data_IF_270407181105
#
_entry.id   IF_270407181105
#
_cell.length_a   1.000
_cell.length_b   1.000
_cell.length_c   1.000
_cell.angle_alpha   90.00
_cell.angle_beta   90.00
_cell.angle_gamma   90.00
#
_symmetry.space_group_name_H-M   'P 1'
#
loop_
_entity.id
_entity.type
_entity.pdbx_description
1 polymer ?
#
# COMPACT_ATOMS: atom_id res chain seq x y z
N UNK A 1 4.81 -6.69 27.04
CA UNK A 1 5.90 -6.37 26.06
C UNK A 1 4.73 -6.03 24.64
N UNK A 2 4.58 -4.80 24.53
CA UNK A 2 3.63 -4.65 22.90
C UNK A 2 5.39 -5.04 22.19
N UNK A 3 5.14 -5.40 21.31
CA UNK A 3 6.25 -5.67 19.98
C UNK A 3 5.69 -4.65 19.07
N UNK A 4 7.12 -4.10 18.56
CA UNK A 4 6.85 -2.85 17.59
C UNK A 4 6.39 -3.15 16.40
N UNK A 5 5.18 -2.70 16.09
CA UNK A 5 4.54 -2.91 15.08
C UNK A 5 5.63 -2.56 13.62
N UNK A 6 5.94 -3.28 13.08
CA UNK A 6 7.01 -3.54 11.67
C UNK A 6 6.26 -2.76 10.35
N UNK A 7 5.04 -3.28 10.62
CA UNK A 7 3.94 -3.09 9.30
C UNK A 7 3.01 -2.09 9.91
N UNK A 8 2.83 -0.84 8.72
CA UNK A 8 1.72 0.25 8.54
C UNK A 8 1.22 0.39 7.74
N UNK A 9 -0.70 -0.20 7.71
CA UNK A 9 -1.54 0.15 6.41
C UNK A 9 -2.02 1.75 6.84
N UNK A 10 -1.12 2.27 5.42
CA UNK A 10 -1.41 3.59 5.34
C UNK A 10 -2.26 3.62 3.27
N UNK A 11 -2.93 3.00 3.24
CA UNK A 11 -4.01 2.85 2.64
C UNK A 11 -5.16 4.07 3.09
N UNK A 12 -5.64 4.62 1.67
CA UNK A 12 -6.62 5.70 1.91
C UNK A 12 -5.87 6.97 2.43
N UNK A 13 -4.86 6.80 2.65
CA UNK A 13 -4.13 8.41 3.13
C UNK A 13 -3.63 8.88 2.32
N UNK A 14 -3.80 10.53 2.76
CA UNK A 14 -2.90 11.30 1.78
C UNK A 14 -1.31 11.11 2.29
N UNK A 15 -0.79 12.01 1.47
CA UNK A 15 1.13 11.98 1.88
C UNK A 15 1.45 12.44 3.06
N UNK A 16 0.11 13.33 3.26
CA UNK A 16 0.73 14.40 4.61
C UNK A 16 0.43 13.68 5.85
N UNK A 17 -1.17 12.92 5.74
CA UNK A 17 -1.90 11.64 7.05
C UNK A 17 -0.73 10.15 6.85
N UNK A 18 0.23 10.10 6.29
CA UNK A 18 1.02 9.09 5.45
C UNK A 18 2.22 9.20 6.47
N UNK A 19 2.64 10.76 6.39
CA UNK A 19 4.11 11.22 6.78
C UNK A 19 3.73 11.31 8.17
N UNK A 20 2.79 12.14 8.88
CA UNK A 20 2.32 11.92 10.02
C UNK A 20 2.38 10.65 11.09
N UNK A 21 1.83 9.34 10.30
CA UNK A 21 1.35 8.46 10.78
C UNK A 21 2.87 7.19 11.28
N UNK A 22 3.77 7.70 9.45
CA UNK A 22 4.93 6.92 10.10
C UNK A 22 5.71 7.53 11.12
N UNK A 23 5.74 9.26 11.08
CA UNK A 23 6.25 10.21 12.56
C UNK A 23 6.15 9.42 13.36
N UNK A 24 4.77 9.62 14.22
CA UNK A 24 4.38 8.72 15.33
C UNK A 24 4.44 7.41 15.44
N UNK A 25 4.80 6.30 14.70
CA UNK A 25 5.26 5.01 14.72
C UNK A 25 6.32 5.00 14.98
N UNK A 26 7.27 6.25 14.63
CA UNK A 26 8.75 6.35 14.81
C UNK A 26 9.28 6.94 16.39
N UNK A 27 7.91 7.28 17.06
CA UNK A 27 8.47 7.84 18.35
C UNK A 27 8.81 6.90 19.25
N UNK A 28 9.85 6.48 19.97
CA UNK A 28 10.33 5.64 20.42
C UNK A 28 10.71 4.16 19.73
N UNK A 29 11.51 4.68 18.87
CA UNK A 29 12.05 3.32 17.85
C UNK A 29 12.97 3.16 17.06
N UNK A 30 13.98 4.70 18.13
CA UNK A 30 15.04 4.64 17.64
C UNK A 30 16.54 3.62 17.91
N UNK A 31 15.99 2.57 18.54
CA UNK A 31 17.03 1.74 18.99
C UNK A 31 16.73 0.57 18.68
N UNK A 32 15.75 0.51 17.93
CA UNK A 32 15.00 -1.22 17.16
C UNK A 32 15.82 -1.64 16.00
N UNK A 33 16.71 -0.93 15.29
CA UNK A 33 17.46 -1.16 13.99
C UNK A 33 16.91 -2.02 12.78
N UNK A 34 15.16 -1.81 13.21
CA UNK A 34 14.79 -2.75 11.68
C UNK A 34 13.91 -1.82 11.18
N UNK A 35 13.71 -1.78 9.78
CA UNK A 35 12.93 -1.06 8.83
C UNK A 35 11.03 -1.46 9.06
N UNK A 36 10.77 -0.01 8.71
CA UNK A 36 9.20 -0.09 8.91
C UNK A 36 8.48 0.17 7.62
N UNK A 37 7.62 -1.39 7.27
CA UNK A 37 6.89 -1.29 6.40
C UNK A 37 5.84 -0.74 6.00
N UNK A 38 5.71 0.24 4.87
CA UNK A 38 4.47 1.02 5.12
C UNK A 38 3.81 0.61 3.91
N UNK A 39 2.48 0.26 3.62
CA UNK A 39 1.15 -0.15 2.50
C UNK A 39 0.92 1.30 2.18
N UNK A 40 0.64 1.78 0.99
CA UNK A 40 0.11 3.07 0.66
C UNK A 40 -0.37 2.74 -0.44
N UNK A 41 -1.40 3.57 -0.88
CA UNK A 41 -2.11 3.35 -2.25
C UNK A 41 -1.39 4.47 -3.27
N UNK A 42 -1.38 4.09 -4.62
CA UNK A 42 -0.52 4.24 -5.27
C UNK A 42 -1.70 5.92 -5.61
N UNK A 43 -2.80 5.85 -5.69
CA UNK A 43 -3.77 6.94 -6.28
C UNK A 43 -4.19 8.12 -4.94
N UNK A 44 -3.66 7.87 -3.56
CA UNK A 44 -3.58 8.87 -2.79
C UNK A 44 -2.19 9.36 -2.64
N UNK A 45 -1.44 8.60 -2.60
CA UNK A 45 0.02 8.77 -2.13
C UNK A 45 1.35 9.55 -2.92
N UNK A 46 1.58 10.44 -2.78
CA UNK A 46 2.52 10.58 -3.59
C UNK A 46 3.67 10.11 -2.95
N UNK A 47 4.90 9.12 -3.54
CA UNK A 47 5.95 8.52 -2.25
C UNK A 47 6.64 9.90 -2.86
N UNK A 48 7.34 10.70 -3.73
CA UNK A 48 8.26 11.36 -3.69
C UNK A 48 7.78 12.36 -2.42
N UNK A 49 6.70 12.83 -2.43
CA UNK A 49 6.14 13.67 -1.04
C UNK A 49 6.85 13.06 0.10
N UNK A 50 6.49 11.88 0.37
CA UNK A 50 6.56 10.89 1.39
C UNK A 50 7.68 11.17 1.89
N UNK A 51 8.45 10.84 0.75
CA UNK A 51 10.28 10.24 0.87
C UNK A 51 11.02 11.96 1.24
N UNK A 52 10.92 12.65 0.79
CA UNK A 52 11.34 14.25 0.84
C UNK A 52 11.05 14.56 1.95
N UNK A 53 9.64 14.37 2.76
CA UNK A 53 8.96 14.85 3.86
C UNK A 53 9.68 13.78 5.46
N UNK A 54 10.52 12.81 4.85
CA UNK A 54 11.11 12.07 5.64
C UNK A 54 12.61 12.36 5.52
N UNK A 55 13.74 12.93 4.90
CA UNK A 55 14.53 13.27 4.67
C UNK A 55 15.35 13.70 5.70
N UNK A 56 15.82 13.01 6.48
CA UNK A 56 17.06 13.44 7.71
C UNK A 56 16.70 12.58 8.44
N UNK A 57 15.97 11.88 8.73
CA UNK A 57 15.39 11.15 9.89
C UNK A 57 16.17 9.38 9.33
N UNK A 58 16.68 9.42 11.02
CA UNK A 58 17.56 8.38 10.66
C UNK A 58 17.27 6.50 10.69
N UNK A 59 15.54 6.48 10.24
CA UNK A 59 15.25 5.31 10.29
C UNK A 59 14.99 4.81 8.76
N UNK A 60 14.98 3.74 8.64
CA UNK A 60 14.89 2.89 7.36
C UNK A 60 12.96 2.35 7.01
N UNK A 61 12.77 3.23 5.88
CA UNK A 61 11.31 3.06 5.52
C UNK A 61 11.06 2.55 4.43
N UNK A 62 10.74 1.30 4.34
CA UNK A 62 10.11 0.80 3.04
C UNK A 62 8.89 1.19 2.87
N UNK A 63 8.36 1.77 1.48
CA UNK A 63 6.92 1.95 1.02
C UNK A 63 6.34 0.75 0.23
N UNK A 64 5.67 0.08 0.42
CA UNK A 64 4.89 -0.77 -0.42
C UNK A 64 3.64 -0.30 -1.02
N UNK A 65 3.46 -0.20 -2.76
CA UNK A 65 2.06 0.03 -3.05
C UNK A 65 1.03 -1.18 -3.19
N UNK A 66 -0.33 -1.03 -3.00
CA UNK A 66 -1.30 -2.16 -3.29
C UNK A 66 -1.41 -1.77 -4.59
N UNK A 67 -1.22 -2.89 -5.17
CA UNK A 67 -1.76 -2.70 -6.29
C UNK A 67 -3.21 -3.11 -6.52
N UNK A 68 -3.90 -2.06 -7.34
CA UNK A 68 -5.34 -1.86 -7.31
C UNK A 68 -5.50 -3.46 -8.19
N UNK A 69 -6.44 -3.97 -7.01
CA UNK A 69 -6.72 -5.71 -7.83
C UNK A 69 -7.93 -5.06 -8.09
N UNK A 70 -8.11 -5.06 -10.00
CA UNK A 70 -9.31 -4.40 -10.37
C UNK A 70 -10.39 -5.47 -10.06
N UNK A 71 -11.59 -5.23 -9.44
CA UNK A 71 -12.73 -6.11 -8.93
C UNK A 71 -13.20 -5.83 -10.09
N UNK A 72 -12.59 -7.05 -11.47
CA UNK A 72 -13.61 -7.26 -12.13
C UNK A 72 -13.45 -7.49 -13.67
N UNK A 73 -13.07 -8.76 -13.85
CA UNK A 73 -13.93 -9.39 -14.53
C UNK A 73 -13.81 -11.07 -14.08
N UNK A 74 -14.78 -11.65 -13.97
CA UNK A 74 -14.74 -12.59 -13.77
C UNK A 74 -15.04 -13.29 -15.19
N UNK A 75 -14.69 -14.56 -15.53
CA UNK A 75 -14.04 -15.06 -16.62
C UNK A 75 -15.47 -15.91 -16.71
N UNK A 76 -17.06 -15.39 -17.69
CA UNK A 76 -17.97 -16.01 -18.22
C UNK A 76 -17.29 -16.60 -19.57
N UNK A 77 -17.00 -17.67 -19.09
CA UNK A 77 -16.89 -19.17 -20.05
C UNK A 77 -18.39 -19.28 -20.11
N UNK A 78 -18.64 -19.44 -21.20
CA UNK A 78 -19.41 -20.16 -22.15
C UNK A 78 -20.04 -20.07 -23.79
N UNK A 79 -18.87 -20.48 -24.89
CA UNK A 79 -18.94 -20.68 -25.97
C UNK A 79 -19.80 -21.75 -25.83
N UNK A 80 -20.86 -22.45 -26.23
CA UNK A 80 -21.76 -23.16 -26.49
C UNK A 80 -22.52 -23.54 -27.97
N UNK A 81 -22.56 -23.93 -28.73
CA UNK A 81 -22.39 -23.79 -30.28
C UNK A 81 -24.32 -23.69 -30.38
N UNK A 82 -24.46 -23.07 -31.24
CA UNK A 82 -26.38 -22.81 -31.96
C UNK A 82 -25.59 -23.32 -33.64
N UNK A 83 -26.71 -24.44 -33.94
CA UNK A 83 -26.60 -25.24 -34.98
C UNK A 83 -27.83 -24.38 -35.54
N UNK A 84 -27.29 -24.25 -37.21
CA UNK A 84 -28.50 -24.02 -37.94
C UNK A 84 -29.46 -24.75 -38.13
N UNK A 85 -31.06 -24.59 -37.87
CA UNK A 85 -32.17 -25.18 -38.25
C UNK A 85 -32.42 -24.36 -39.86
N UNK A 86 -32.63 -25.63 -40.61
CA UNK A 86 -32.74 -25.27 -42.06
C UNK A 86 -34.27 -25.23 -41.95
N UNK A 87 -35.11 -24.00 -43.08
CA UNK A 87 -35.99 -23.99 -43.64
C UNK A 87 -36.06 -23.44 -45.16
#
# INVERSE_FOLDING_TARGET
>A
MTQPTTFLDCRGLSAALTVLRIKQTMIGRADCGLPIDVLVDETCCNAERVSASLTGESTDVQLFYCAETMPGVIAQGEAEGTAPRHV
#
